data_IF_704339312798
#
_entry.id   IF_704339312798
#
_cell.length_a   1.000
_cell.length_b   1.000
_cell.length_c   1.000
_cell.angle_alpha   90.00
_cell.angle_beta   90.00
_cell.angle_gamma   90.00
#
_symmetry.space_group_name_H-M   'P 1'
#
loop_
_entity.id
_entity.type
_entity.pdbx_description
1 polymer ?
#
# COMPACT_ATOMS: atom_id res chain seq x y z
N UNK A 1 -66.77 -17.89 -19.49
CA UNK A 1 -66.22 -17.38 -20.29
C UNK A 1 -65.62 -16.15 -19.65
N UNK A 2 -64.28 -16.14 -19.30
CA UNK A 2 -63.33 -16.16 -20.51
C UNK A 2 -62.98 -14.27 -20.55
N UNK A 3 -62.24 -13.67 -20.15
CA UNK A 3 -61.18 -12.89 -21.24
C UNK A 3 -61.46 -11.26 -20.89
N UNK A 4 -60.30 -10.75 -20.35
CA UNK A 4 -59.61 -9.93 -21.07
C UNK A 4 -59.90 -8.39 -20.55
N UNK A 5 -58.78 -8.18 -19.78
CA UNK A 5 -57.77 -6.66 -19.87
C UNK A 5 -57.62 -5.85 -20.41
N UNK A 6 -57.49 -4.63 -18.98
CA UNK A 6 -56.71 -3.34 -19.56
C UNK A 6 -57.75 -1.84 -19.39
N UNK A 7 -57.77 -0.90 -18.60
CA UNK A 7 -56.71 -0.05 -18.61
C UNK A 7 -56.47 0.66 -17.40
N UNK A 8 -54.95 1.23 -17.91
CA UNK A 8 -54.54 1.84 -17.35
C UNK A 8 -55.31 3.25 -16.66
N UNK A 9 -54.33 3.69 -15.19
CA UNK A 9 -53.67 5.23 -15.40
C UNK A 9 -53.49 5.61 -13.92
N UNK A 10 -52.59 6.01 -14.14
CA UNK A 10 -51.55 7.12 -12.93
C UNK A 10 -51.77 6.96 -11.38
N UNK A 11 -50.59 6.28 -11.35
CA UNK A 11 -49.77 7.00 -9.92
C UNK A 11 -47.90 6.61 -10.25
N UNK A 12 -47.38 7.39 -10.21
CA UNK A 12 -47.47 8.58 -9.61
C UNK A 12 -45.99 9.26 -10.54
N UNK A 13 -46.08 10.26 -11.13
CA UNK A 13 -45.03 11.28 -11.18
C UNK A 13 -44.49 12.18 -9.86
N UNK A 14 -43.29 11.37 -9.27
CA UNK A 14 -42.84 12.39 -8.27
C UNK A 14 -41.03 11.26 -8.22
N UNK A 15 -40.05 12.64 -9.28
CA UNK A 15 -38.82 12.86 -8.70
C UNK A 15 -38.06 11.82 -9.15
N UNK A 16 -37.81 11.90 -10.75
CA UNK A 16 -36.86 12.26 -11.51
C UNK A 16 -35.91 12.93 -11.15
N UNK A 17 -35.38 13.18 -10.09
CA UNK A 17 -34.49 14.16 -9.36
C UNK A 17 -33.81 13.53 -7.90
N UNK A 18 -32.23 13.81 -8.19
CA UNK A 18 -31.29 12.80 -7.03
C UNK A 18 -31.34 11.30 -7.50
N UNK A 19 -29.94 10.78 -7.82
CA UNK A 19 -28.79 10.85 -7.47
C UNK A 19 -27.55 10.95 -8.43
N UNK A 20 -27.47 11.87 -9.19
CA UNK A 20 -26.16 12.28 -10.02
C UNK A 20 -24.65 12.12 -9.39
N UNK A 21 -24.76 11.42 -7.76
CA UNK A 21 -23.62 11.55 -6.98
C UNK A 21 -23.72 10.19 -6.92
N UNK A 22 -23.21 9.35 -7.49
CA UNK A 22 -21.96 7.93 -7.51
C UNK A 22 -21.20 9.43 -6.93
N UNK A 23 -21.06 9.35 -5.58
CA UNK A 23 -19.82 9.43 -4.89
C UNK A 23 -18.90 8.62 -5.07
N UNK A 24 -17.94 8.84 -5.63
CA UNK A 24 -16.58 8.28 -5.76
C UNK A 24 -16.52 7.69 -4.61
N UNK A 25 -16.39 6.56 -4.48
CA UNK A 25 -16.17 5.57 -3.30
C UNK A 25 -14.33 6.32 -3.04
N UNK A 26 -14.20 6.83 -2.30
CA UNK A 26 -13.45 8.14 -1.54
C UNK A 26 -11.97 8.00 -2.32
N UNK A 27 -11.61 8.29 -3.40
CA UNK A 27 -10.67 8.06 -4.58
C UNK A 27 -9.52 8.40 -3.85
N UNK A 28 -8.90 7.44 -3.12
CA UNK A 28 -7.28 7.57 -2.47
C UNK A 28 -6.67 8.30 -3.46
N UNK A 29 -6.44 9.35 -3.15
CA UNK A 29 -5.22 10.37 -3.76
C UNK A 29 -3.78 9.24 -4.10
N UNK A 30 -3.56 9.25 -5.28
CA UNK A 30 -2.67 8.74 -5.58
C UNK A 30 -0.90 9.42 -5.10
N UNK A 31 -0.40 8.40 -4.14
CA UNK A 31 0.79 9.18 -3.31
C UNK A 31 2.09 10.04 -4.30
N UNK A 32 2.11 11.12 -3.98
CA UNK A 32 3.32 11.59 -4.63
C UNK A 32 4.60 11.34 -4.86
N UNK A 33 5.07 9.86 -4.31
CA UNK A 33 6.01 9.28 -4.12
C UNK A 33 6.34 7.92 -5.23
N UNK A 34 7.05 6.83 -4.96
CA UNK A 34 7.42 5.85 -5.77
C UNK A 34 6.73 4.64 -5.16
N UNK A 35 5.38 3.73 -5.79
CA UNK A 35 4.90 2.82 -4.89
C UNK A 35 5.22 1.77 -5.85
N UNK A 36 5.97 0.71 -5.04
CA UNK A 36 5.86 -0.68 -5.26
C UNK A 36 4.94 -1.60 -4.83
N UNK A 37 4.41 -2.69 -6.09
CA UNK A 37 3.57 -3.35 -5.80
C UNK A 37 4.33 -4.67 -5.55
N UNK A 38 4.23 -5.06 -4.22
CA UNK A 38 4.78 -6.50 -3.97
C UNK A 38 3.77 -7.51 -3.52
N UNK A 39 4.50 -8.79 -4.13
CA UNK A 39 3.62 -10.19 -4.04
C UNK A 39 4.04 -11.37 -4.99
N UNK A 40 3.26 -12.22 -4.90
CA UNK A 40 3.37 -13.25 -5.61
C UNK A 40 2.88 -13.31 -7.05
N UNK A 41 3.73 -13.18 -8.46
CA UNK A 41 3.06 -13.01 -9.14
C UNK A 41 2.60 -14.57 -10.09
N UNK A 42 2.45 -15.49 -9.45
CA UNK A 42 2.21 -16.69 -9.83
C UNK A 42 0.60 -16.82 -9.36
N UNK A 43 0.61 -15.60 -8.17
CA UNK A 43 -0.36 -16.20 -7.50
C UNK A 43 -1.13 -14.64 -7.28
N UNK A 44 -1.51 -13.89 -8.00
CA UNK A 44 -2.37 -12.80 -7.42
C UNK A 44 -3.55 -12.98 -6.51
N UNK A 45 -3.41 -12.19 -5.54
CA UNK A 45 -4.90 -11.50 -4.26
C UNK A 45 -5.88 -10.79 -5.46
N UNK A 46 -5.28 -9.77 -6.09
CA UNK A 46 -6.08 -8.74 -6.20
C UNK A 46 -6.53 -8.57 -8.20
N UNK A 47 -7.68 -9.07 -8.41
CA UNK A 47 -8.17 -9.41 -9.44
C UNK A 47 -8.44 -7.93 -10.49
N UNK A 48 -8.55 -7.28 -10.11
CA UNK A 48 -8.30 -5.48 -10.67
C UNK A 48 -6.64 -4.79 -10.61
N UNK A 49 -5.89 -5.58 -10.28
CA UNK A 49 -4.57 -5.29 -10.91
C UNK A 49 -3.84 -6.41 -11.41
N UNK A 50 -4.43 -7.12 -11.96
CA UNK A 50 -4.82 -7.84 -12.75
C UNK A 50 -4.33 -7.70 -14.74
N UNK A 51 -3.74 -5.87 -14.50
CA UNK A 51 -2.86 -5.61 -15.13
C UNK A 51 -1.27 -4.71 -15.01
N UNK A 52 -1.76 -4.62 -13.72
CA UNK A 52 0.19 -4.15 -13.47
C UNK A 52 0.65 -5.31 -12.64
N UNK A 53 2.13 -5.31 -12.89
CA UNK A 53 3.12 -7.03 -12.83
C UNK A 53 3.28 -5.92 -11.30
N UNK A 54 3.42 -7.15 -10.15
CA UNK A 54 4.52 -6.79 -9.18
C UNK A 54 5.71 -6.68 -9.87
N UNK A 55 6.04 -5.58 -8.64
CA UNK A 55 7.93 -4.96 -8.94
C UNK A 55 8.60 -6.34 -8.36
N UNK A 56 8.17 -7.53 -7.82
CA UNK A 56 9.20 -8.93 -7.03
C UNK A 56 7.95 -9.63 -5.96
N UNK A 57 8.54 -10.36 -5.57
CA UNK A 57 8.00 -10.92 -4.25
C UNK A 57 8.63 -10.27 -3.20
N UNK A 58 10.20 -9.94 -3.30
CA UNK A 58 10.48 -9.49 -2.17
C UNK A 58 11.02 -7.25 -2.85
N UNK A 59 11.38 -6.82 -1.71
CA UNK A 59 12.13 -5.53 -2.20
C UNK A 59 13.13 -5.23 -2.23
N UNK A 60 14.66 -4.85 -2.94
CA UNK A 60 15.89 -4.74 -2.36
C UNK A 60 16.03 -2.80 -3.34
N UNK A 61 15.85 -2.18 -2.41
CA UNK A 61 15.67 -0.60 -2.87
C UNK A 61 17.27 -0.15 -2.68
N UNK A 62 17.59 0.59 -2.91
CA UNK A 62 19.02 1.45 -3.04
C UNK A 62 18.82 2.97 -2.87
N UNK A 63 18.89 3.58 -1.80
CA UNK A 63 18.92 4.56 -1.30
C UNK A 63 20.65 5.52 -1.26
N UNK A 64 20.60 6.80 -1.40
CA UNK A 64 22.40 7.78 -1.52
C UNK A 64 22.02 8.56 0.04
N UNK A 65 22.74 8.43 0.59
CA UNK A 65 22.40 9.50 1.77
C UNK A 65 24.00 10.40 1.46
N UNK A 66 23.58 11.57 1.69
CA UNK A 66 24.99 12.48 1.51
C UNK A 66 25.30 12.63 3.15
N UNK A 67 24.79 12.37 4.01
CA UNK A 67 25.31 12.44 5.30
C UNK A 67 24.70 11.28 6.42
N UNK A 68 25.02 10.75 7.39
CA UNK A 68 24.41 10.20 8.12
C UNK A 68 23.98 10.79 9.56
N UNK A 69 22.89 10.14 10.18
CA UNK A 69 22.98 10.75 11.63
C UNK A 69 23.80 10.83 12.40
N UNK A 70 23.92 11.49 13.91
CA UNK A 70 24.59 11.12 14.63
C UNK A 70 24.33 10.47 15.92
N UNK A 71 22.97 9.98 15.52
CA UNK A 71 22.35 9.39 16.82
C UNK A 71 21.14 8.40 15.99
N UNK A 72 20.24 7.73 16.54
CA UNK A 72 19.42 7.17 16.13
C UNK A 72 18.22 7.86 15.59
N UNK A 73 17.65 6.88 14.17
CA UNK A 73 17.17 7.49 12.93
C UNK A 73 15.79 6.83 12.92
N UNK A 74 14.78 7.18 12.28
CA UNK A 74 13.72 6.60 12.20
C UNK A 74 13.60 6.74 10.92
N UNK A 75 13.45 5.24 10.55
CA UNK A 75 12.59 4.63 9.06
C UNK A 75 11.19 4.69 8.81
N UNK A 76 10.74 5.85 8.12
CA UNK A 76 9.39 5.64 7.71
C UNK A 76 9.30 5.31 5.68
N UNK A 77 7.98 4.19 6.62
CA UNK A 77 7.47 3.42 5.42
C UNK A 77 5.76 3.74 4.92
N UNK A 78 5.39 4.07 3.84
CA UNK A 78 4.22 4.25 3.52
C UNK A 78 3.96 2.74 3.17
N UNK A 79 2.62 2.31 3.77
CA UNK A 79 2.50 1.12 3.33
C UNK A 79 0.76 0.60 3.37
N UNK A 80 0.13 -0.10 2.38
CA UNK A 80 -1.05 -0.59 2.45
C UNK A 80 -1.28 -2.23 1.94
N UNK A 81 -2.37 -2.58 2.74
CA UNK A 81 -2.99 -4.17 2.15
C UNK A 81 -2.14 -5.13 2.76
N UNK A 82 -0.88 -4.96 4.20
CA UNK A 82 -0.03 -5.46 5.06
C UNK A 82 -0.89 -7.13 6.04
N UNK A 83 -1.47 -8.24 5.37
CA UNK A 83 -1.67 -8.87 6.02
C UNK A 83 -0.78 -9.86 7.26
N UNK A 84 0.11 -10.23 6.76
CA UNK A 84 1.36 -10.70 6.98
C UNK A 84 2.34 -9.85 7.51
N UNK A 85 3.39 -11.00 8.24
CA UNK A 85 4.75 -10.33 8.91
C UNK A 85 5.75 -10.03 7.91
N UNK A 86 5.79 -8.98 7.08
CA UNK A 86 6.80 -8.41 5.97
C UNK A 86 7.85 -7.82 6.49
N UNK A 87 9.46 -8.61 6.63
CA UNK A 87 10.49 -8.22 7.52
C UNK A 87 10.70 -7.14 6.82
N UNK A 88 11.59 -6.29 7.40
CA UNK A 88 12.13 -5.03 6.94
C UNK A 88 13.96 -4.96 7.56
N UNK A 89 14.38 -4.65 6.24
CA UNK A 89 16.39 -4.93 7.16
C UNK A 89 16.90 -3.77 6.22
N UNK A 90 17.82 -2.95 6.68
CA UNK A 90 18.47 -2.05 5.98
C UNK A 90 20.50 -2.32 6.34
N UNK A 91 21.04 -2.63 5.04
CA UNK A 91 22.02 -3.30 5.33
C UNK A 91 22.58 -4.17 5.88
N UNK A 92 21.39 -5.44 5.41
CA UNK A 92 21.49 -6.95 5.71
C UNK A 92 20.81 -6.72 7.59
N UNK A 93 20.86 -5.76 7.94
CA UNK A 93 20.66 -5.72 9.30
C UNK A 93 18.97 -5.58 9.47
N UNK A 94 18.24 -6.71 10.24
CA UNK A 94 16.75 -6.58 10.51
C UNK A 94 16.21 -5.62 11.59
N UNK A 95 15.49 -4.67 10.94
CA UNK A 95 14.64 -3.19 11.96
C UNK A 95 13.57 -4.04 12.52
N UNK A 96 12.73 -5.01 11.94
CA UNK A 96 11.59 -5.33 12.58
C UNK A 96 10.69 -5.87 11.08
N UNK A 97 9.33 -5.55 11.52
CA UNK A 97 8.36 -5.78 10.50
C UNK A 97 7.28 -4.77 10.23
N UNK A 98 6.72 -4.33 8.84
CA UNK A 98 5.86 -3.83 8.68
C UNK A 98 4.60 -3.98 9.49
N UNK A 99 3.68 -3.12 9.69
CA UNK A 99 2.37 -3.22 10.68
C UNK A 99 1.50 -4.08 10.03
N UNK A 100 0.83 -4.90 10.71
CA UNK A 100 -0.15 -5.77 9.97
C UNK A 100 -1.50 -4.63 9.89
N UNK A 101 -1.78 -3.77 9.01
CA UNK A 101 -3.00 -2.84 8.67
C UNK A 101 -3.21 -3.61 7.15
N UNK A 102 -4.46 -3.30 6.93
CA UNK A 102 -5.20 -3.80 5.40
C UNK A 102 -5.47 -2.19 5.08
N UNK A 103 -4.72 -1.20 5.43
CA UNK A 103 -5.23 0.42 5.09
C UNK A 103 -4.43 1.05 4.67
N UNK A 104 -3.93 2.28 4.43
CA UNK A 104 -2.90 2.71 4.12
C UNK A 104 -2.27 3.77 5.37
N UNK A 105 -1.40 3.35 5.97
CA UNK A 105 -0.05 3.63 6.61
C UNK A 105 0.86 4.23 6.29
N UNK A 106 1.85 4.80 7.56
CA UNK A 106 3.10 5.02 7.75
C UNK A 106 3.61 4.24 8.89
N UNK A 107 4.14 3.25 8.45
CA UNK A 107 5.07 2.72 9.93
C UNK A 107 6.72 3.11 10.02
N UNK A 108 6.84 3.49 11.13
CA UNK A 108 7.91 4.38 11.72
C UNK A 108 8.86 3.00 12.26
N UNK A 109 10.06 3.04 11.81
CA UNK A 109 11.25 1.84 12.46
C UNK A 109 12.14 2.56 12.88
N UNK A 110 12.53 2.40 13.91
CA UNK A 110 13.94 2.64 14.49
C UNK A 110 15.13 1.78 13.88
N UNK A 111 16.10 3.13 13.71
CA UNK A 111 17.32 2.76 12.75
C UNK A 111 18.62 3.21 13.91
N UNK A 112 19.12 1.89 14.12
CA UNK A 112 20.08 2.20 15.25
C UNK A 112 21.56 3.28 14.63
N UNK A 113 21.83 3.59 15.61
CA UNK A 113 23.06 4.68 15.17
C UNK A 113 24.50 3.94 14.74
N UNK A 114 24.79 4.51 14.07
CA UNK A 114 25.69 3.20 12.93
C UNK A 114 25.78 2.50 12.07
N UNK A 115 24.29 2.30 11.82
CA UNK A 115 23.97 1.24 10.72
C UNK A 115 23.62 1.97 9.07
N UNK A 116 23.92 3.31 9.52
CA UNK A 116 23.97 3.74 8.30
C UNK A 116 24.58 4.00 7.42
N UNK A 117 25.32 4.54 6.63
CA UNK A 117 26.41 4.65 5.54
C UNK A 117 26.00 5.90 5.01
N UNK A 118 27.31 6.64 4.99
CA UNK A 118 27.21 8.03 4.22
C UNK A 118 27.48 7.15 2.28
N UNK A 119 26.52 7.60 1.39
CA UNK A 119 26.75 7.03 0.04
C UNK A 119 25.62 5.75 0.16
N UNK A 120 26.02 4.55 -0.52
CA UNK A 120 24.55 3.32 -0.87
C UNK A 120 24.66 2.79 0.58
N UNK A 121 23.23 2.76 0.71
CA UNK A 121 22.33 1.89 1.69
C UNK A 121 21.47 0.77 1.10
N UNK A 122 21.00 0.10 1.13
CA UNK A 122 20.27 -1.09 0.93
C UNK A 122 18.76 -1.51 2.01
N UNK A 123 17.62 -0.37 1.53
CA UNK A 123 16.73 -1.25 2.31
C UNK A 123 16.19 -2.78 1.87
N UNK A 124 15.95 -3.54 2.65
CA UNK A 124 15.33 -5.04 1.89
C UNK A 124 13.91 -5.38 2.56
N UNK A 125 13.03 -5.56 1.94
CA UNK A 125 11.68 -6.22 2.81
C UNK A 125 11.33 -7.54 1.74
N UNK A 126 11.75 -8.81 2.78
CA UNK A 126 11.48 -10.05 2.83
C UNK A 126 9.82 -10.35 3.15
N UNK A 127 9.32 -10.84 1.44
CA UNK A 127 7.84 -11.49 2.05
C UNK A 127 7.27 -12.53 3.16
N UNK A 128 6.60 -12.78 3.67
CA UNK A 128 6.33 -13.75 4.39
C UNK A 128 5.99 -15.13 3.13
N UNK A 129 5.96 -16.09 4.44
CA UNK A 129 5.88 -17.55 3.40
C UNK A 129 4.11 -17.54 2.70
N UNK A 130 3.77 -16.74 3.71
CA UNK A 130 2.43 -16.52 3.40
C UNK A 130 1.75 -15.79 2.05
N UNK A 131 0.92 -16.76 0.58
CA UNK A 131 0.50 -15.32 0.14
C UNK A 131 0.05 -14.05 0.35
N UNK A 132 0.95 -12.99 0.21
CA UNK A 132 0.01 -11.57 0.01
C UNK A 132 0.36 -10.75 -0.77
N UNK A 133 -0.52 -9.77 -0.90
CA UNK A 133 -0.25 -8.88 -2.06
C UNK A 133 -0.01 -7.45 -1.23
N UNK A 134 0.91 -6.60 -1.40
CA UNK A 134 0.91 -5.13 -0.76
C UNK A 134 1.45 -4.27 -1.86
N UNK A 135 0.97 -2.65 -0.88
CA UNK A 135 2.02 -2.11 -1.65
C UNK A 135 3.08 -1.15 -0.57
N UNK A 136 3.90 -1.05 -0.93
CA UNK A 136 4.90 -0.18 -0.18
C UNK A 136 5.67 1.26 -0.85
N UNK A 137 5.83 2.17 -0.25
CA UNK A 137 6.06 3.46 -0.89
C UNK A 137 6.98 4.31 0.22
N UNK A 138 6.98 5.69 0.00
CA UNK A 138 7.56 6.52 0.70
C UNK A 138 8.51 6.40 1.91
N UNK A 139 10.13 6.44 1.29
CA UNK A 139 11.38 5.45 1.73
C UNK A 139 11.98 6.56 2.48
N UNK A 140 12.01 7.13 3.54
CA UNK A 140 12.42 8.22 4.11
C UNK A 140 13.37 7.72 5.09
N UNK A 141 14.46 8.24 5.78
CA UNK A 141 14.86 8.71 6.69
C UNK A 141 14.51 9.82 7.78
N UNK A 142 14.88 9.79 8.80
CA UNK A 142 14.48 10.74 9.12
C UNK A 142 15.20 10.77 10.59
N UNK A 143 16.43 12.29 11.04
CA UNK A 143 17.09 12.31 11.82
C UNK A 143 16.49 12.69 13.47
N UNK A 144 15.51 12.17 13.73
CA UNK A 144 14.92 11.92 14.86
C UNK A 144 14.34 10.50 15.29
N UNK A 145 14.56 9.97 17.09
CA UNK A 145 14.07 8.56 17.37
C UNK A 145 12.57 8.69 17.04
#
# INVERSE_FOLDING_TARGET
>A
MTGTRRTVCFVLFLLLGGCKTLNRVGLWKRPDFKVYHLGNAEQPEWLDLNKTPVDGRDLNHVFVLEETPSSEATLLLWQNNVKYAWSVAVNGRKLGQLALYEIPVVTPLAVPSGLLKKGENTLTLTAPKENDEILVGLIRVEPRP
#
